data_IF_208056058268
#
_entry.id   IF_208056058268
#
_cell.length_a   1.000
_cell.length_b   1.000
_cell.length_c   1.000
_cell.angle_alpha   90.00
_cell.angle_beta   90.00
_cell.angle_gamma   90.00
#
_symmetry.space_group_name_H-M   'P 1'
#
loop_
_entity.id
_entity.type
_entity.pdbx_description
1 polymer ?
#
# COMPACT_ATOMS: atom_id res chain seq x y z
N UNK A 1 -15.94 -1.40 -7.66
CA UNK A 1 -15.31 -0.03 -6.87
C UNK A 1 -13.76 -0.40 -7.69
N UNK A 2 -13.63 0.52 -8.03
CA UNK A 2 -12.19 0.75 -9.25
C UNK A 2 -11.34 1.19 -8.00
N UNK A 3 -9.91 0.53 -7.86
CA UNK A 3 -8.79 0.22 -7.25
C UNK A 3 -7.86 1.32 -8.22
N UNK A 4 -6.88 2.72 -7.49
CA UNK A 4 -6.16 3.44 -7.96
C UNK A 4 -4.76 3.52 -6.79
N UNK A 5 -3.89 3.28 -7.45
CA UNK A 5 -2.52 3.61 -6.84
C UNK A 5 -2.40 5.38 -7.19
N UNK A 6 -2.29 5.73 -5.92
CA UNK A 6 -1.94 7.45 -6.13
C UNK A 6 -0.77 7.59 -5.07
N UNK A 7 0.09 8.39 -5.66
CA UNK A 7 1.33 8.95 -5.73
C UNK A 7 1.42 10.31 -5.67
N UNK A 8 1.80 10.87 -4.19
CA UNK A 8 1.93 12.22 -4.19
C UNK A 8 3.02 13.03 -3.50
N UNK A 9 3.75 13.61 -4.68
CA UNK A 9 4.69 14.61 -5.08
C UNK A 9 5.15 15.82 -4.97
N UNK A 10 6.23 16.13 -3.85
CA UNK A 10 6.55 16.96 -3.25
C UNK A 10 7.08 17.97 -4.40
N UNK A 11 6.30 19.30 -5.14
CA UNK A 11 6.31 19.99 -6.35
C UNK A 11 7.88 21.31 -5.45
N UNK A 12 7.57 21.55 -4.20
CA UNK A 12 8.26 22.50 -3.81
C UNK A 12 10.01 22.28 -4.15
N UNK A 13 10.32 20.81 -3.83
CA UNK A 13 11.81 20.25 -4.11
C UNK A 13 12.03 20.77 -5.31
N UNK A 14 11.54 20.79 -6.41
CA UNK A 14 12.05 21.28 -7.55
C UNK A 14 12.70 20.26 -8.14
N UNK A 15 13.15 18.77 -8.03
CA UNK A 15 12.97 17.90 -8.45
C UNK A 15 13.08 17.50 -9.99
N UNK A 16 14.11 17.09 -10.96
CA UNK A 16 14.21 16.73 -12.03
C UNK A 16 13.40 15.60 -12.31
N UNK A 17 12.83 15.74 -13.31
CA UNK A 17 12.32 14.33 -14.30
C UNK A 17 12.15 12.91 -13.70
N UNK A 18 13.63 13.06 -13.98
CA UNK A 18 14.32 11.33 -13.28
C UNK A 18 14.63 11.07 -12.09
N UNK A 19 14.99 12.02 -10.97
CA UNK A 19 14.44 12.47 -9.67
C UNK A 19 12.96 11.60 -9.23
N UNK A 20 11.82 12.59 -9.39
CA UNK A 20 10.79 12.64 -9.24
C UNK A 20 10.05 10.86 -9.47
N UNK A 21 10.15 10.63 -11.06
CA UNK A 21 10.56 9.05 -11.39
C UNK A 21 11.19 7.91 -10.68
N UNK A 22 12.16 8.10 -10.14
CA UNK A 22 13.06 7.61 -9.40
C UNK A 22 12.57 7.60 -7.93
N UNK A 23 11.48 8.39 -7.40
CA UNK A 23 11.32 8.59 -6.15
C UNK A 23 9.52 7.99 -6.00
N UNK A 24 9.04 7.87 -7.24
CA UNK A 24 7.66 7.19 -7.34
C UNK A 24 8.24 5.61 -7.91
N UNK A 25 8.85 5.54 -8.82
CA UNK A 25 9.39 3.86 -8.50
C UNK A 25 9.57 2.96 -7.26
N UNK A 26 10.41 3.64 -6.18
CA UNK A 26 11.04 3.40 -4.54
C UNK A 26 9.51 3.30 -3.96
N UNK A 27 8.54 4.33 -4.16
CA UNK A 27 7.12 4.48 -3.36
C UNK A 27 6.56 2.94 -4.26
N UNK A 28 6.81 2.53 -5.25
CA UNK A 28 5.72 1.66 -5.51
C UNK A 28 6.26 0.27 -5.24
N UNK A 29 7.64 -0.05 -5.13
CA UNK A 29 8.45 -1.32 -5.07
C UNK A 29 7.91 -1.12 -3.09
N UNK A 30 7.98 -0.13 -2.04
CA UNK A 30 7.59 -0.35 -0.52
C UNK A 30 6.39 -0.73 -0.41
N UNK A 31 5.07 -0.03 -0.89
CA UNK A 31 3.91 -0.73 -1.46
C UNK A 31 3.86 -2.12 -1.47
N UNK A 32 4.47 -2.82 -2.59
CA UNK A 32 4.79 -4.13 -3.12
C UNK A 32 5.46 -5.00 -1.78
N UNK A 33 6.27 -4.65 -1.46
CA UNK A 33 7.50 -5.36 -0.28
C UNK A 33 6.34 -5.45 1.55
N UNK A 34 5.64 -4.40 1.32
CA UNK A 34 4.43 -4.16 2.75
C UNK A 34 3.64 -5.43 1.98
N UNK A 35 2.63 -5.49 1.02
CA UNK A 35 2.12 -6.44 0.82
C UNK A 35 2.41 -7.66 0.58
N UNK A 36 3.52 -8.03 0.05
CA UNK A 36 4.36 -9.37 0.45
C UNK A 36 4.96 -9.59 1.89
N UNK A 37 5.34 -8.94 2.92
CA UNK A 37 5.33 -8.65 4.06
C UNK A 37 3.60 -9.54 4.83
N UNK A 38 2.77 -8.58 4.37
CA UNK A 38 1.42 -9.25 4.96
C UNK A 38 1.13 -10.47 4.50
N UNK A 39 1.52 -11.05 3.61
CA UNK A 39 0.90 -11.82 2.48
C UNK A 39 2.03 -13.32 3.66
N UNK A 40 3.12 -13.29 3.36
CA UNK A 40 3.89 -13.85 4.43
C UNK A 40 3.81 -13.92 5.73
N UNK A 41 3.35 -13.26 6.39
CA UNK A 41 3.27 -13.13 7.59
C UNK A 41 1.89 -14.02 7.93
N UNK A 42 0.85 -13.79 6.67
CA UNK A 42 -0.32 -14.47 7.11
C UNK A 42 -0.52 -15.73 6.69
N UNK A 43 0.65 -16.39 5.70
CA UNK A 43 1.08 -17.90 4.85
C UNK A 43 1.75 -18.52 6.32
N UNK A 44 2.29 -17.86 7.26
CA UNK A 44 2.38 -18.22 8.51
C UNK A 44 1.63 -18.68 9.51
N UNK A 45 0.76 -17.57 9.45
CA UNK A 45 0.01 -17.71 10.73
C UNK A 45 -0.55 -19.02 10.11
N UNK A 46 -1.05 -19.30 9.24
CA UNK A 46 -1.84 -20.69 8.65
C UNK A 46 -0.93 -21.73 8.54
N UNK A 47 -0.22 -21.42 8.60
CA UNK A 47 0.50 -22.80 8.53
C UNK A 47 0.87 -23.34 9.73
N UNK A 48 1.00 -22.44 10.97
CA UNK A 48 0.71 -22.74 12.69
C UNK A 48 -0.48 -22.85 12.93
N UNK A 49 -1.37 -22.04 12.39
CA UNK A 49 -2.63 -22.59 12.52
C UNK A 49 -3.46 -24.45 12.53
N UNK A 50 -2.17 -24.77 11.16
CA UNK A 50 -2.44 -26.42 11.06
C UNK A 50 -1.90 -27.51 11.85
N UNK A 51 -0.85 -26.95 12.73
CA UNK A 51 -0.48 -27.30 13.93
C UNK A 51 -1.54 -27.60 14.99
N UNK A 52 -2.58 -27.31 14.73
CA UNK A 52 -3.52 -26.87 16.16
C UNK A 52 -3.56 -26.10 16.80
N UNK A 53 -2.58 -25.40 17.37
CA UNK A 53 -1.96 -24.79 18.30
C UNK A 53 -2.52 -23.26 18.56
N UNK A 54 -3.00 -22.54 17.44
CA UNK A 54 -3.21 -21.20 17.65
C UNK A 54 -4.77 -21.20 17.37
N UNK A 55 -5.71 -20.20 18.07
CA UNK A 55 -7.15 -19.53 17.90
C UNK A 55 -6.89 -18.61 16.93
N UNK A 56 -7.94 -19.04 16.06
CA UNK A 56 -7.72 -18.38 14.56
C UNK A 56 -8.09 -16.48 14.40
N UNK A 57 -7.31 -15.87 14.37
CA UNK A 57 -7.53 -14.61 14.31
C UNK A 57 -8.26 -14.24 13.28
N UNK A 58 -9.38 -13.52 13.60
CA UNK A 58 -10.06 -13.40 12.06
C UNK A 58 -9.77 -12.03 12.34
N UNK A 59 -9.28 -10.93 12.29
CA UNK A 59 -8.83 -9.30 12.47
C UNK A 59 -7.69 -9.20 11.06
N UNK A 60 -6.68 -10.56 11.61
CA UNK A 60 -5.44 -11.34 10.36
C UNK A 60 -6.10 -11.44 9.41
N UNK A 61 -7.24 -12.37 8.80
CA UNK A 61 -8.26 -13.32 8.26
C UNK A 61 -8.25 -11.86 7.32
N UNK A 62 -9.46 -10.63 8.22
CA UNK A 62 -9.88 -9.78 7.36
C UNK A 62 -9.25 -8.79 6.71
N UNK A 63 -7.67 -8.57 7.42
CA UNK A 63 -6.86 -7.97 6.71
C UNK A 63 -6.28 -8.08 5.45
N UNK A 64 -6.09 -9.62 5.66
CA UNK A 64 -5.50 -10.27 4.60
C UNK A 64 -6.29 -10.17 3.46
N UNK A 65 -7.34 -10.53 3.20
CA UNK A 65 -8.50 -11.17 2.65
C UNK A 65 -9.00 -9.58 1.95
N UNK A 66 -9.10 -8.43 2.62
CA UNK A 66 -9.14 -7.20 2.27
C UNK A 66 -8.23 -6.42 0.94
N UNK A 67 -6.39 -6.83 1.51
CA UNK A 67 -5.70 -6.58 1.00
C UNK A 67 -5.58 -7.56 -0.94
N UNK A 68 -5.77 -8.88 -0.21
CA UNK A 68 -5.71 -9.82 -1.27
C UNK A 68 -6.93 -9.20 -2.88
N UNK A 69 -8.29 -9.05 -1.87
CA UNK A 69 -9.40 -8.60 -3.00
C UNK A 69 -8.58 -6.88 -3.71
N UNK A 70 -7.99 -5.88 -2.65
CA UNK A 70 -7.84 -4.33 -3.45
C UNK A 70 -6.53 -5.13 -4.62
N UNK A 71 -5.31 -5.89 -4.05
CA UNK A 71 -4.43 -6.06 -5.38
C UNK A 71 -5.02 -6.66 -6.05
N UNK A 72 -5.85 -7.66 -6.62
CA UNK A 72 -6.62 -8.75 -7.44
C UNK A 72 -7.55 -7.28 -8.14
N UNK A 73 -8.38 -6.84 -7.56
CA UNK A 73 -9.21 -5.51 -8.23
C UNK A 73 -8.38 -4.46 -9.22
N UNK A 74 -6.66 -4.10 -8.50
CA UNK A 74 -5.97 -3.06 -8.99
C UNK A 74 -5.71 -3.63 -10.20
N UNK A 75 -5.29 -4.96 -10.53
CA UNK A 75 -4.46 -5.66 -11.09
C UNK A 75 -5.72 -6.13 -12.78
N UNK A 76 -7.11 -6.53 -12.02
CA UNK A 76 -7.41 -6.65 -13.44
C UNK A 76 -7.89 -5.39 -13.83
N UNK A 77 -8.34 -4.27 -12.88
CA UNK A 77 -9.17 -2.82 -13.65
C UNK A 77 -7.51 -2.24 -14.46
N UNK A 78 -6.88 -2.62 -14.83
CA UNK A 78 -5.74 -2.09 -15.68
C UNK A 78 -4.03 -1.49 -15.00
N UNK A 79 -4.11 -1.59 -13.31
CA UNK A 79 -3.23 -0.89 -12.86
C UNK A 79 -3.02 0.19 -12.47
N UNK A 80 -4.17 1.02 -12.50
CA UNK A 80 -4.18 2.42 -12.66
C UNK A 80 -3.38 3.13 -11.83
N UNK A 81 -2.61 4.09 -12.16
CA UNK A 81 -2.03 5.01 -10.94
C UNK A 81 -2.16 6.32 -11.60
N UNK A 82 -2.23 7.01 -10.53
CA UNK A 82 -2.18 8.61 -10.38
C UNK A 82 -0.93 9.33 -9.59
N UNK A 83 -0.70 10.02 -10.57
CA UNK A 83 0.93 10.92 -9.79
C UNK A 83 0.21 12.56 -9.57
N UNK A 84 -0.32 12.55 -8.34
CA UNK A 84 -0.29 14.24 -8.13
C UNK A 84 0.62 15.18 -7.33
N UNK A 85 0.14 16.28 -6.91
CA UNK A 85 1.89 16.93 -5.79
C UNK A 85 0.85 17.57 -5.15
N UNK A 86 2.03 17.75 -3.93
CA UNK A 86 1.60 18.92 -2.95
C UNK A 86 2.61 20.01 -3.05
N UNK A 87 2.28 21.09 -2.20
CA UNK A 87 3.40 22.43 -2.21
C UNK A 87 4.39 22.62 -0.90
N UNK A 88 4.28 21.78 -0.21
CA UNK A 88 5.04 21.87 0.66
C UNK A 88 4.97 20.37 1.80
N UNK A 89 5.89 20.51 2.55
CA UNK A 89 6.40 18.72 3.79
C UNK A 89 5.03 18.75 4.06
N UNK A 90 4.59 19.99 5.04
CA UNK A 90 3.42 20.09 6.06
C UNK A 90 2.28 19.48 5.36
N UNK A 91 1.72 19.86 4.26
CA UNK A 91 0.80 19.46 3.67
C UNK A 91 0.97 18.42 2.81
N UNK A 92 1.64 17.73 3.14
CA UNK A 92 2.01 15.96 2.59
C UNK A 92 1.41 15.09 3.95
N UNK A 93 2.58 15.89 4.48
CA UNK A 93 2.40 15.40 5.89
C UNK A 93 0.75 15.36 6.79
N UNK A 94 0.13 16.37 6.60
CA UNK A 94 -1.33 15.91 6.51
C UNK A 94 -1.98 15.36 6.04
N UNK A 95 -1.76 14.72 4.46
CA UNK A 95 -2.59 13.73 4.19
C UNK A 95 -1.99 12.57 4.07
N UNK A 96 -0.60 12.33 4.96
CA UNK A 96 -0.46 10.79 4.94
C UNK A 96 -1.10 10.84 6.70
N UNK A 97 -0.92 11.63 7.23
CA UNK A 97 -2.10 11.10 8.63
C UNK A 97 -3.05 10.72 8.49
N UNK A 98 -4.06 11.91 7.74
CA UNK A 98 -5.65 11.69 7.52
C UNK A 98 -5.73 10.40 6.47
N UNK A 99 -4.70 9.68 5.73
CA UNK A 99 -4.69 8.27 5.20
C UNK A 99 -4.97 7.37 6.30
N UNK A 100 -3.69 7.66 7.45
CA UNK A 100 -3.82 6.76 8.53
C UNK A 100 -5.16 6.52 9.41
N UNK A 101 -5.91 7.39 9.40
CA UNK A 101 -7.50 7.31 9.56
C UNK A 101 -8.84 6.86 8.98
N UNK A 102 -8.22 6.77 7.85
CA UNK A 102 -9.62 5.63 7.02
C UNK A 102 -8.96 4.45 6.66
N UNK A 103 -8.30 3.99 7.18
CA UNK A 103 -8.12 1.85 7.58
C UNK A 103 -8.55 1.42 8.11
#
# INVERSE_FOLDING_TARGET
MQVKLVFIVRKDLQMTHGKMSGQCAHAAINVFRRFTNIMQNAARDLDQMYDGCYPFDQDLDDEYTAMCTMEREWEDTGETKIICSTSSLVKLQNLYDKSKLLV
#
